data_IF_262121312681
#
_entry.id   IF_262121312681
#
_cell.length_a   1.000
_cell.length_b   1.000
_cell.length_c   1.000
_cell.angle_alpha   90.00
_cell.angle_beta   90.00
_cell.angle_gamma   90.00
#
_symmetry.space_group_name_H-M   'P 1'
#
loop_
_entity.id
_entity.type
_entity.pdbx_description
1 polymer ?
#
# COMPACT_ATOMS: atom_id res chain seq x y z
N UNK A 1 -52.40 46.27 25.31
CA UNK A 1 -50.96 47.04 25.60
C UNK A 1 -50.73 45.92 26.64
N UNK A 2 -49.54 44.70 26.26
CA UNK A 2 -48.50 44.81 25.24
C UNK A 2 -48.51 43.25 24.47
N UNK A 3 -48.92 42.64 23.70
CA UNK A 3 -47.73 42.45 22.47
C UNK A 3 -46.22 42.34 23.21
N UNK A 4 -45.92 41.05 23.43
CA UNK A 4 -44.76 40.42 22.81
C UNK A 4 -44.62 38.86 22.87
N UNK A 5 -44.48 37.94 21.91
CA UNK A 5 -43.10 37.31 21.78
C UNK A 5 -42.92 36.21 23.01
N UNK A 6 -43.21 34.68 22.48
CA UNK A 6 -42.28 34.09 21.73
C UNK A 6 -42.89 33.01 21.16
N UNK A 7 -43.04 32.42 19.77
CA UNK A 7 -43.64 31.25 19.32
C UNK A 7 -42.24 30.72 19.11
N UNK A 8 -42.35 29.53 19.32
CA UNK A 8 -41.61 28.45 18.44
C UNK A 8 -40.37 28.39 18.52
N UNK A 9 -40.14 27.09 20.38
CA UNK A 9 -39.22 26.32 20.38
C UNK A 9 -39.86 25.08 20.11
N UNK A 10 -39.79 24.41 18.70
CA UNK A 10 -39.60 23.31 18.22
C UNK A 10 -38.60 22.26 18.90
N UNK A 11 -39.24 21.64 19.88
CA UNK A 11 -37.77 20.33 20.41
C UNK A 11 -38.26 19.09 19.39
N UNK A 12 -36.45 18.90 18.56
CA UNK A 12 -37.06 17.77 18.46
C UNK A 12 -35.64 16.91 19.31
N UNK A 13 -36.08 16.88 20.34
CA UNK A 13 -35.56 15.60 20.99
C UNK A 13 -35.49 14.43 19.95
N UNK A 14 -34.67 13.57 20.06
CA UNK A 14 -34.53 11.65 19.42
C UNK A 14 -34.32 11.69 17.68
N UNK A 15 -33.26 11.95 17.49
CA UNK A 15 -32.32 10.60 16.76
C UNK A 15 -31.30 9.82 18.15
N UNK A 16 -32.07 8.92 18.68
CA UNK A 16 -30.68 8.06 19.12
C UNK A 16 -30.22 7.73 18.41
N UNK A 17 -28.61 8.52 18.18
CA UNK A 17 -27.14 7.59 18.23
C UNK A 17 -27.47 6.20 19.00
N UNK A 18 -27.97 5.34 19.04
CA UNK A 18 -27.49 3.84 19.39
C UNK A 18 -26.33 4.07 19.99
N UNK A 19 -25.73 4.07 20.89
CA UNK A 19 -24.53 3.41 21.95
C UNK A 19 -23.82 2.30 21.38
N UNK A 20 -22.73 2.89 19.59
CA UNK A 20 -21.72 2.61 19.55
C UNK A 20 -20.43 3.11 20.96
N UNK A 21 -20.33 1.68 21.60
CA UNK A 21 -19.40 2.00 22.83
C UNK A 21 -17.84 3.07 22.02
N UNK A 22 -17.60 3.87 22.83
CA UNK A 22 -16.60 4.68 22.34
C UNK A 22 -15.24 3.76 23.11
N UNK A 23 -14.93 3.38 21.92
CA UNK A 23 -13.70 2.49 22.50
C UNK A 23 -12.55 3.40 22.60
N UNK A 24 -11.94 2.80 23.54
CA UNK A 24 -10.45 3.89 24.22
C UNK A 24 -9.67 3.48 23.32
N UNK A 25 -8.78 4.37 22.83
CA UNK A 25 -7.65 4.54 21.88
C UNK A 25 -6.62 3.19 22.41
N UNK A 26 -6.31 2.34 23.46
CA UNK A 26 -5.89 1.23 23.20
C UNK A 26 -6.43 0.10 22.64
N UNK A 27 -7.89 0.15 22.71
CA UNK A 27 -8.71 -0.80 22.38
C UNK A 27 -8.91 -0.71 21.09
N UNK A 28 -9.14 0.02 20.28
CA UNK A 28 -8.59 0.99 18.76
C UNK A 28 -7.06 0.38 18.16
N UNK A 29 -6.35 0.42 18.60
CA UNK A 29 -4.66 0.10 18.63
C UNK A 29 -4.42 -1.62 18.29
N UNK A 30 -5.03 -2.09 19.31
CA UNK A 30 -5.15 -3.62 19.73
C UNK A 30 -6.15 -4.25 18.84
N UNK A 31 -6.80 -3.94 18.60
CA UNK A 31 -7.61 -4.22 17.19
C UNK A 31 -7.18 -4.18 15.98
N UNK A 32 -6.66 -2.97 15.64
CA UNK A 32 -5.25 -3.02 14.36
C UNK A 32 -4.92 -3.75 14.06
N UNK A 33 -3.64 -3.89 15.29
CA UNK A 33 -2.47 -5.10 15.62
C UNK A 33 -3.02 -6.10 15.35
N UNK A 34 -4.18 -6.65 15.81
CA UNK A 34 -4.74 -8.47 15.81
C UNK A 34 -5.35 -8.76 14.87
N UNK A 35 -5.99 -7.75 14.02
CA UNK A 35 -6.00 -7.57 12.18
C UNK A 35 -4.86 -8.33 11.57
N UNK A 36 -3.95 -6.85 11.94
CA UNK A 36 -2.73 -7.39 11.18
C UNK A 36 -1.83 -8.51 11.41
N UNK A 37 -1.57 -9.11 12.71
CA UNK A 37 -1.24 -9.80 13.01
C UNK A 37 -2.00 -11.54 12.47
N UNK A 38 -3.47 -11.47 12.52
CA UNK A 38 -4.23 -12.57 11.69
C UNK A 38 -3.75 -12.75 10.59
N UNK A 39 -3.42 -11.55 9.59
CA UNK A 39 -3.27 -11.43 7.92
C UNK A 39 -1.63 -11.97 7.98
N UNK A 40 -0.80 -11.32 8.83
CA UNK A 40 0.55 -12.01 8.75
C UNK A 40 0.43 -13.27 8.70
N UNK A 41 -0.31 -13.69 9.87
CA UNK A 41 -0.24 -14.99 10.04
C UNK A 41 -0.39 -15.72 9.03
N UNK A 42 -1.12 -15.82 7.92
CA UNK A 42 -1.67 -16.08 6.78
C UNK A 42 -0.88 -15.92 5.65
N UNK A 43 0.39 -15.05 5.75
CA UNK A 43 0.57 -13.93 4.34
C UNK A 43 1.97 -15.21 4.08
N UNK A 44 2.16 -15.04 2.61
CA UNK A 44 3.00 -15.42 1.83
C UNK A 44 3.29 -14.60 0.81
N UNK A 45 4.27 -14.03 0.71
CA UNK A 45 4.99 -13.05 -0.44
C UNK A 45 3.68 -11.93 -0.53
N UNK A 46 3.39 -11.46 0.47
CA UNK A 46 2.06 -10.10 0.42
C UNK A 46 1.04 -10.83 -0.13
N UNK A 47 0.53 -12.03 -0.52
CA UNK A 47 -0.53 -12.89 -0.65
C UNK A 47 -0.97 -13.45 0.85
N UNK A 48 -2.57 -12.81 0.78
CA UNK A 48 -2.96 -13.14 2.12
C UNK A 48 -4.43 -13.26 2.28
N UNK A 49 -5.35 -13.95 3.00
CA UNK A 49 -6.55 -13.70 3.21
C UNK A 49 -7.08 -13.92 4.62
N UNK A 50 -8.00 -12.84 5.00
CA UNK A 50 -8.35 -12.94 6.32
C UNK A 50 -10.39 -13.02 5.90
N UNK A 51 -10.61 -14.11 6.94
CA UNK A 51 -11.85 -14.20 6.57
C UNK A 51 -12.37 -13.03 7.97
N UNK A 52 -14.14 -12.76 7.28
CA UNK A 52 -14.57 -11.57 7.93
C UNK A 52 -14.73 -11.95 9.90
N UNK A 53 -15.52 -13.32 9.83
CA UNK A 53 -15.18 -13.82 11.33
C UNK A 53 -13.90 -12.97 11.85
N UNK A 54 -12.81 -13.18 11.79
CA UNK A 54 -12.07 -12.89 12.38
C UNK A 54 -11.75 -11.22 12.42
N UNK A 55 -12.39 -10.46 11.14
CA UNK A 55 -11.97 -9.40 10.97
C UNK A 55 -13.01 -8.74 12.74
N UNK A 56 -14.09 -9.25 12.51
CA UNK A 56 -15.18 -9.20 13.83
C UNK A 56 -14.90 -9.46 15.25
N UNK A 57 -14.41 -10.50 14.83
CA UNK A 57 -13.43 -10.99 16.40
C UNK A 57 -12.35 -9.86 16.95
N UNK A 58 -12.05 -9.43 16.04
CA UNK A 58 -9.96 -8.75 16.25
C UNK A 58 -11.04 -7.34 16.37
N UNK A 59 -12.01 -6.75 15.88
CA UNK A 59 -13.14 -5.78 16.39
C UNK A 59 -13.94 -5.63 17.36
N UNK A 60 -14.30 -7.14 18.08
CA UNK A 60 -15.03 -7.15 18.91
C UNK A 60 -16.49 -6.71 18.94
N UNK A 61 -16.89 -6.69 17.25
CA UNK A 61 -18.23 -5.76 17.33
C UNK A 61 -19.35 -7.21 17.09
N UNK A 62 -20.83 -6.83 17.10
CA UNK A 62 -21.40 -7.56 16.19
C UNK A 62 -21.52 -7.63 15.04
N UNK A 63 -21.94 -8.87 14.62
CA UNK A 63 -21.91 -8.97 13.15
C UNK A 63 -22.90 -8.51 12.41
N UNK A 64 -24.24 -7.83 12.94
CA UNK A 64 -24.60 -6.91 12.81
C UNK A 64 -24.24 -5.56 12.45
N UNK A 65 -23.60 -5.00 13.47
CA UNK A 65 -22.95 -3.81 13.15
C UNK A 65 -22.39 -3.60 11.82
N UNK A 66 -20.96 -5.04 12.12
CA UNK A 66 -20.42 -5.16 10.90
C UNK A 66 -20.91 -4.88 9.61
N UNK A 67 -21.98 -6.56 9.34
CA UNK A 67 -22.33 -5.70 8.00
C UNK A 67 -23.28 -4.93 7.50
N UNK A 68 -24.10 -3.85 8.81
CA UNK A 68 -24.32 -2.93 8.47
C UNK A 68 -23.48 -1.76 8.06
N UNK A 69 -22.15 -1.71 7.96
CA UNK A 69 -21.17 -0.95 7.93
C UNK A 69 -20.79 -1.07 6.35
N UNK A 70 -20.65 -2.68 6.48
CA UNK A 70 -20.03 -2.73 4.86
C UNK A 70 -20.94 -2.79 3.95
N UNK A 71 -22.36 -2.99 4.23
CA UNK A 71 -23.45 -2.50 2.56
C UNK A 71 -23.41 -1.13 2.73
N UNK A 72 -23.43 -0.39 3.78
CA UNK A 72 -23.31 1.38 3.87
C UNK A 72 -21.81 1.79 2.59
N UNK A 73 -20.92 1.26 2.92
CA UNK A 73 -19.70 0.98 2.06
C UNK A 73 -19.99 0.65 0.71
N UNK A 74 -20.74 -0.80 0.45
CA UNK A 74 -21.23 -1.19 -0.97
C UNK A 74 -22.09 -0.57 -2.10
N UNK A 75 -22.60 0.81 -1.09
CA UNK A 75 -23.15 1.56 -2.15
C UNK A 75 -22.18 2.84 -2.43
N UNK A 76 -21.28 3.11 -1.72
CA UNK A 76 -20.29 4.07 -2.16
C UNK A 76 -19.60 4.05 -2.62
N UNK A 77 -18.89 2.65 -3.14
CA UNK A 77 -17.75 1.93 -3.59
C UNK A 77 -17.70 0.38 -4.16
N UNK A 78 -17.79 0.07 -5.69
CA UNK A 78 -18.30 -0.77 -6.25
C UNK A 78 -17.63 -2.46 -5.09
N UNK A 79 -18.32 -2.35 -4.36
CA UNK A 79 -17.50 -3.74 -3.43
C UNK A 79 -18.18 -5.08 -4.23
N UNK A 80 -17.38 -5.82 -4.59
CA UNK A 80 -17.73 -7.10 -4.97
C UNK A 80 -18.20 -8.30 -4.02
N UNK A 81 -19.48 -8.53 -4.22
CA UNK A 81 -20.39 -9.89 -3.75
C UNK A 81 -18.94 -10.71 -3.12
N UNK A 82 -17.52 -10.85 -3.24
CA UNK A 82 -16.74 -12.10 -2.82
C UNK A 82 -16.51 -11.27 -1.46
N UNK A 83 -16.47 -9.90 -1.48
CA UNK A 83 -15.92 -9.34 0.39
C UNK A 83 -17.13 -9.79 1.49
N UNK A 84 -17.79 -10.27 1.23
CA UNK A 84 -18.68 -10.37 2.01
C UNK A 84 -18.17 -12.00 2.47
N UNK A 85 -17.56 -12.40 2.22
CA UNK A 85 -16.44 -14.18 3.17
C UNK A 85 -15.43 -13.39 3.49
N UNK A 86 -13.97 -12.45 3.03
CA UNK A 86 -13.38 -12.13 3.23
C UNK A 86 -12.65 -10.85 2.65
N UNK A 87 -11.14 -10.79 2.84
CA UNK A 87 -10.56 -9.65 2.24
C UNK A 87 -9.41 -10.39 1.68
N UNK A 88 -8.71 -10.35 0.77
CA UNK A 88 -7.56 -10.53 0.35
C UNK A 88 -6.30 -9.06 -0.27
N UNK A 89 -5.36 -9.41 -0.73
CA UNK A 89 -4.57 -8.32 -1.07
C UNK A 89 -4.89 -7.60 -2.33
N UNK A 90 -5.64 -8.38 -3.08
CA UNK A 90 -7.06 -7.20 -4.25
C UNK A 90 -7.70 -6.42 -3.48
N UNK A 91 -8.35 -6.93 -2.38
CA UNK A 91 -9.20 -5.61 -1.84
C UNK A 91 -9.02 -5.17 -0.68
N UNK A 92 -7.33 -4.92 -0.33
CA UNK A 92 -6.86 -4.15 0.62
C UNK A 92 -7.54 -2.92 0.85
N UNK A 93 -7.57 -2.11 -0.13
CA UNK A 93 -8.00 -0.93 -0.18
C UNK A 93 -9.80 -1.05 0.78
N UNK A 94 -10.28 -1.42 0.18
CA UNK A 94 -11.63 -1.73 0.58
C UNK A 94 -11.75 -1.90 2.01
N UNK A 95 -10.85 -2.93 2.20
CA UNK A 95 -10.95 -3.26 3.87
C UNK A 95 -10.00 -2.00 4.38
N UNK A 96 -8.80 -1.41 4.14
CA UNK A 96 -8.11 -0.20 4.86
C UNK A 96 -9.66 0.83 5.05
N UNK A 97 -10.40 1.07 4.10
CA UNK A 97 -11.85 1.85 4.05
C UNK A 97 -12.59 1.36 5.35
N UNK A 98 -12.79 -0.01 5.06
CA UNK A 98 -14.16 -0.38 6.14
C UNK A 98 -13.14 0.07 7.12
N UNK A 99 -12.06 -0.36 8.01
CA UNK A 99 -11.25 -0.02 9.24
C UNK A 99 -11.22 1.10 9.42
N UNK A 100 -10.71 2.34 8.62
CA UNK A 100 -10.77 3.63 9.08
C UNK A 100 -12.37 3.74 9.64
N UNK A 101 -13.39 3.57 8.44
CA UNK A 101 -14.69 3.68 9.06
C UNK A 101 -15.69 3.57 10.41
N UNK A 102 -14.78 1.99 10.64
CA UNK A 102 -15.12 1.16 12.22
C UNK A 102 -14.19 1.84 13.31
N UNK A 103 -12.90 2.02 13.32
CA UNK A 103 -12.22 2.76 13.96
C UNK A 103 -11.85 4.23 14.50
N UNK A 104 -12.58 4.74 13.05
CA UNK A 104 -12.54 6.21 13.31
C UNK A 104 -11.27 6.39 13.29
N UNK A 105 -10.15 5.93 12.88
CA UNK A 105 -8.54 6.69 12.70
C UNK A 105 -8.45 6.57 10.89
N UNK A 106 -7.36 7.55 11.17
CA UNK A 106 -6.43 7.59 9.69
C UNK A 106 -5.22 7.14 9.91
N UNK A 107 -4.44 6.73 8.84
CA UNK A 107 -3.00 6.41 8.76
C UNK A 107 -3.32 4.85 8.77
N UNK A 108 -4.18 3.98 8.69
CA UNK A 108 -4.35 2.26 8.54
C UNK A 108 -3.18 1.74 7.47
N UNK A 109 -3.39 2.71 5.91
CA UNK A 109 -2.76 2.31 5.16
C UNK A 109 -1.23 2.35 5.43
N UNK A 110 -0.74 3.41 6.24
CA UNK A 110 1.08 3.56 6.62
C UNK A 110 1.10 2.15 7.27
N UNK A 111 0.24 1.27 8.33
CA UNK A 111 0.44 1.06 9.04
C UNK A 111 0.39 -0.38 8.49
N UNK A 112 -0.27 -0.57 7.59
CA UNK A 112 -0.16 -1.82 6.67
C UNK A 112 0.92 -1.87 5.77
N UNK A 113 1.50 -0.83 5.07
CA UNK A 113 2.72 -1.04 4.38
C UNK A 113 3.77 -0.70 5.60
N UNK A 114 3.81 -0.48 6.82
CA UNK A 114 5.00 -0.61 7.37
C UNK A 114 5.12 -2.05 8.21
N UNK A 115 4.15 -2.92 8.00
CA UNK A 115 4.17 -4.32 8.46
C UNK A 115 4.03 -5.36 7.23
N UNK A 116 4.30 -4.47 5.69
CA UNK A 116 4.66 -5.62 4.82
C UNK A 116 3.44 -6.20 4.46
N UNK A 117 2.45 -5.91 4.33
CA UNK A 117 0.92 -6.34 3.76
C UNK A 117 0.37 -5.89 2.92
N UNK A 118 0.16 -4.94 3.04
CA UNK A 118 -0.02 -4.01 1.75
C UNK A 118 0.17 -2.39 1.40
N UNK A 119 0.71 -2.16 -0.33
CA UNK A 119 1.31 -1.16 -0.30
C UNK A 119 0.55 -0.50 -1.27
N UNK A 120 -0.35 0.77 -0.95
CA UNK A 120 -1.21 1.64 -1.90
C UNK A 120 -0.41 2.27 -3.00
N UNK A 121 -1.25 2.71 -4.29
CA UNK A 121 -0.55 3.36 -5.34
C UNK A 121 0.27 4.84 -4.82
N UNK A 122 0.01 5.40 -3.70
CA UNK A 122 1.30 6.59 -3.08
C UNK A 122 2.36 5.42 -2.85
N UNK A 123 2.51 5.15 -2.33
CA UNK A 123 3.82 4.37 -1.47
C UNK A 123 4.46 3.63 -2.86
N UNK A 124 3.97 3.29 -3.74
CA UNK A 124 4.66 2.46 -5.32
C UNK A 124 4.85 3.84 -5.68
N UNK A 125 4.39 5.10 -5.66
CA UNK A 125 4.82 6.19 -6.47
C UNK A 125 6.30 6.82 -6.10
N UNK A 126 5.98 6.97 -4.42
CA UNK A 126 7.39 7.04 -4.32
C UNK A 126 8.72 6.15 -4.05
N UNK A 127 8.54 4.94 -4.06
CA UNK A 127 9.45 3.88 -4.34
C UNK A 127 10.06 4.39 -5.84
N UNK A 128 9.05 4.91 -6.40
CA UNK A 128 9.71 4.73 -7.83
C UNK A 128 10.04 6.48 -7.84
N UNK A 129 9.54 7.47 -7.04
CA UNK A 129 11.04 8.20 -7.00
C UNK A 129 11.89 8.06 -6.65
N UNK A 130 12.28 7.65 -5.33
CA UNK A 130 13.16 7.05 -4.92
C UNK A 130 14.25 6.27 -5.52
N UNK A 131 13.98 5.34 -6.60
CA UNK A 131 14.81 4.29 -7.38
C UNK A 131 15.32 5.72 -8.70
N UNK A 132 14.56 6.56 -8.96
CA UNK A 132 14.64 7.46 -10.59
C UNK A 132 15.75 8.63 -9.69
N UNK A 133 15.39 8.63 -8.57
CA UNK A 133 16.57 9.74 -7.77
C UNK A 133 17.88 9.39 -7.66
N UNK A 134 17.79 7.58 -7.24
CA UNK A 134 18.99 6.61 -7.16
C UNK A 134 20.00 6.91 -9.04
N UNK A 135 18.99 6.20 -9.42
CA UNK A 135 19.55 6.14 -10.55
C UNK A 135 20.22 7.52 -11.51
N UNK A 136 19.59 8.24 -11.22
CA UNK A 136 19.77 9.94 -11.74
C UNK A 136 21.39 10.05 -10.80
N UNK A 137 21.43 10.27 -9.48
CA UNK A 137 22.31 10.41 -8.88
C UNK A 137 23.47 9.72 -9.23
N UNK A 138 23.67 8.21 -9.84
CA UNK A 138 24.69 7.29 -9.83
C UNK A 138 24.81 7.62 -11.42
N UNK A 139 23.78 8.35 -12.25
CA UNK A 139 24.28 8.55 -13.45
C UNK A 139 24.87 9.97 -13.23
N UNK A 140 24.81 10.89 -12.55
CA UNK A 140 25.40 11.79 -12.54
C UNK A 140 27.05 11.99 -12.03
N UNK A 141 27.07 10.87 -11.43
CA UNK A 141 28.17 10.77 -10.47
C UNK A 141 29.42 9.63 -11.48
N UNK A 142 28.68 9.20 -12.20
CA UNK A 142 29.21 7.88 -12.87
C UNK A 142 30.87 9.06 -14.08
N UNK A 143 31.91 8.65 -13.87
CA UNK A 143 32.86 8.97 -14.70
C UNK A 143 33.34 8.25 -15.77
N UNK A 144 32.98 8.63 -16.83
CA UNK A 144 33.11 8.27 -18.29
C UNK A 144 34.16 7.30 -18.55
N UNK A 145 34.35 5.41 -17.98
CA UNK A 145 35.56 5.28 -18.46
C UNK A 145 35.46 4.77 -19.81
N UNK A 146 36.08 5.28 -20.56
CA UNK A 146 36.57 5.55 -22.03
C UNK A 146 37.42 4.37 -22.88
N UNK A 147 38.36 3.79 -21.95
CA UNK A 147 38.90 3.03 -22.59
C UNK A 147 38.36 1.72 -22.22
N UNK A 148 37.22 1.17 -21.79
CA UNK A 148 36.34 0.36 -21.80
C UNK A 148 35.33 0.73 -22.80
N UNK A 149 34.77 1.85 -23.09
CA UNK A 149 33.44 2.23 -24.15
C UNK A 149 34.61 1.93 -25.65
N UNK A 150 35.50 2.53 -25.40
CA UNK A 150 36.55 2.41 -26.50
C UNK A 150 36.79 1.00 -27.19
N UNK A 151 37.11 0.23 -26.13
CA UNK A 151 37.32 -1.27 -26.37
C UNK A 151 36.42 -2.05 -26.55
N UNK A 152 34.93 -1.96 -25.96
CA UNK A 152 33.84 -2.25 -26.65
C UNK A 152 33.32 -2.14 -28.08
N UNK A 153 33.37 -0.51 -28.54
CA UNK A 153 32.95 0.08 -29.75
C UNK A 153 33.91 -0.53 -30.76
N UNK A 154 35.08 -1.21 -30.55
CA UNK A 154 36.12 -1.66 -31.32
C UNK A 154 35.77 -3.24 -31.48
N UNK A 155 35.25 -3.62 -30.71
CA UNK A 155 34.91 -5.26 -30.63
C UNK A 155 34.09 -5.59 -31.05
N UNK A 156 32.68 -4.62 -31.26
CA UNK A 156 31.37 -4.68 -31.80
C UNK A 156 31.08 -3.88 -33.27
N UNK A 157 30.56 -4.72 -34.06
CA UNK A 157 29.81 -3.64 -35.43
C UNK A 157 29.18 -2.80 -35.02
N UNK A 158 27.84 -2.71 -34.15
CA UNK A 158 27.33 -1.48 -33.38
C UNK A 158 27.60 -0.68 -32.62
N UNK A 159 27.49 0.43 -32.30
CA UNK A 159 28.27 1.69 -31.37
C UNK A 159 26.78 1.07 -30.03
N UNK A 160 25.65 1.00 -30.64
CA UNK A 160 24.22 0.66 -29.92
C UNK A 160 25.01 -0.69 -29.25
N UNK A 161 25.40 -1.50 -29.70
CA UNK A 161 25.49 -2.93 -28.71
C UNK A 161 26.89 -2.48 -27.74
N UNK A 162 27.48 -1.90 -28.07
CA UNK A 162 29.14 -1.51 -27.25
C UNK A 162 28.45 -0.47 -26.07
N UNK A 163 27.37 0.36 -26.35
CA UNK A 163 26.66 1.49 -25.44
C UNK A 163 26.08 0.71 -24.35
N UNK A 164 25.40 -0.52 -25.06
CA UNK A 164 24.13 -0.97 -24.04
C UNK A 164 25.12 -2.54 -23.71
N UNK A 165 26.15 -3.21 -23.93
CA UNK A 165 27.22 -3.13 -22.83
C UNK A 165 27.74 -2.94 -22.14
N UNK A 166 28.37 -1.75 -22.30
CA UNK A 166 28.88 -0.76 -21.44
C UNK A 166 27.71 -0.32 -20.50
N UNK A 167 26.68 -0.06 -20.74
CA UNK A 167 26.02 0.13 -19.52
C UNK A 167 25.38 -0.83 -18.89
N UNK A 168 25.54 -2.01 -19.48
CA UNK A 168 25.28 -3.54 -18.21
C UNK A 168 26.61 -4.01 -17.41
N UNK A 169 27.55 -3.38 -17.71
CA UNK A 169 28.98 -3.51 -16.99
C UNK A 169 29.47 -2.68 -15.92
N UNK A 170 28.82 -1.45 -16.35
CA UNK A 170 28.58 -0.15 -14.95
C UNK A 170 27.56 -0.19 -14.58
N UNK A 171 26.59 -0.36 -14.90
CA UNK A 171 25.09 0.16 -14.36
C UNK A 171 24.80 -1.38 -14.31
N UNK A 172 24.50 -2.08 -13.87
CA UNK A 172 24.20 -3.54 -13.38
C UNK A 172 22.41 -3.46 -13.07
N UNK A 173 21.30 -2.93 -13.65
CA UNK A 173 20.10 -2.25 -13.25
C UNK A 173 19.69 -2.91 -12.05
N UNK A 174 19.44 -4.67 -12.21
CA UNK A 174 18.63 -4.94 -11.55
C UNK A 174 19.10 -4.88 -10.52
N UNK A 175 20.54 -5.27 -10.14
CA UNK A 175 20.94 -5.07 -8.73
C UNK A 175 20.65 -3.11 -8.03
N UNK A 176 20.98 -2.26 -9.28
CA UNK A 176 20.67 -0.64 -8.44
C UNK A 176 19.21 -0.98 -8.30
N UNK A 177 18.55 -1.15 -8.83
CA UNK A 177 17.27 -1.67 -8.22
C UNK A 177 16.83 -2.75 -7.00
N UNK A 178 17.61 -3.61 -6.69
CA UNK A 178 17.27 -4.61 -5.89
C UNK A 178 18.23 -3.55 -4.27
N UNK A 179 19.05 -2.91 -4.47
CA UNK A 179 19.50 -2.38 -3.83
C UNK A 179 18.56 -1.28 -3.49
N UNK A 180 18.15 -0.54 -4.25
CA UNK A 180 16.94 0.40 -3.86
C UNK A 180 16.30 0.47 -3.31
N UNK A 181 15.55 -1.08 -3.22
CA UNK A 181 14.09 -1.27 -2.78
C UNK A 181 14.74 -1.50 -1.25
N UNK A 182 15.75 -2.40 -1.19
CA UNK A 182 16.49 -2.49 0.22
C UNK A 182 16.38 -1.56 1.24
N UNK A 183 17.39 -0.07 0.40
CA UNK A 183 17.25 0.99 1.47
C UNK A 183 16.01 1.89 1.32
N UNK A 184 15.05 1.53 0.55
CA UNK A 184 13.77 1.60 1.02
C UNK A 184 12.46 1.40 1.81
N UNK A 185 13.14 0.10 2.03
CA UNK A 185 12.46 -0.89 2.97
C UNK A 185 13.16 -0.44 4.44
N UNK A 186 14.10 -0.26 4.35
CA UNK A 186 15.27 0.20 5.81
C UNK A 186 14.71 1.65 6.19
N UNK A 187 14.77 2.75 5.40
CA UNK A 187 14.50 3.63 5.41
C UNK A 187 12.58 3.60 5.84
N UNK A 188 12.10 2.83 5.20
CA UNK A 188 10.64 3.27 5.76
C UNK A 188 10.09 2.33 6.91
N UNK A 189 11.12 1.68 7.65
CA UNK A 189 10.72 0.74 8.36
C UNK A 189 10.17 -0.33 8.34
N UNK A 190 9.96 -0.83 7.19
CA UNK A 190 9.02 -2.04 6.59
C UNK A 190 9.32 -3.80 7.00
N UNK A 191 9.10 -3.85 8.00
CA UNK A 191 8.53 -5.38 8.10
C UNK A 191 8.86 -6.15 6.95
N UNK A 192 10.02 -7.11 6.48
CA UNK A 192 10.45 -7.58 5.47
C UNK A 192 10.04 -9.31 5.48
N UNK A 193 9.61 -10.06 6.88
CA UNK A 193 9.20 -11.46 6.80
C UNK A 193 8.13 -11.67 6.26
N UNK A 194 7.60 -11.16 5.38
CA UNK A 194 6.07 -11.24 4.88
C UNK A 194 6.50 -11.23 3.29
N UNK A 195 7.41 -11.12 2.57
CA UNK A 195 7.92 -10.80 1.74
C UNK A 195 7.28 -9.36 0.76
N UNK A 196 7.71 -8.47 1.49
CA UNK A 196 7.55 -6.98 0.97
C UNK A 196 8.43 -6.66 -0.03
N UNK A 197 10.04 -7.47 -0.07
CA UNK A 197 10.69 -7.10 -1.19
C UNK A 197 10.73 -7.72 -2.13
N UNK A 198 10.63 -9.09 -2.20
CA UNK A 198 9.63 -9.61 -3.38
C UNK A 198 8.39 -8.77 -3.96
N UNK A 199 7.48 -8.73 -3.73
CA UNK A 199 6.34 -7.90 -3.90
C UNK A 199 6.98 -6.70 -4.54
N UNK A 200 7.38 -5.73 -4.30
CA UNK A 200 8.12 -4.58 -4.61
C UNK A 200 8.84 -4.46 -6.02
N UNK A 201 9.65 -5.75 -5.72
CA UNK A 201 10.70 -5.90 -6.96
C UNK A 201 9.16 -6.68 -8.09
N UNK A 202 8.77 -7.52 -7.81
CA UNK A 202 7.62 -7.87 -8.97
C UNK A 202 6.86 -6.73 -9.31
N UNK A 203 6.64 -5.63 -8.56
CA UNK A 203 5.56 -4.51 -8.80
C UNK A 203 7.17 -3.45 -10.04
N UNK A 204 7.79 -3.10 -9.16
CA UNK A 204 8.96 -2.32 -10.50
C UNK A 204 9.32 -3.52 -11.73
N UNK A 205 9.99 -4.85 -11.54
CA UNK A 205 9.86 -5.32 -13.05
C UNK A 205 8.98 -5.09 -13.95
N UNK A 206 7.60 -5.55 -13.05
CA UNK A 206 6.24 -5.52 -14.07
C UNK A 206 6.43 -4.50 -15.01
N UNK A 207 6.98 -3.40 -14.47
CA UNK A 207 6.58 -1.72 -14.81
C UNK A 207 7.66 -1.47 -15.64
N UNK A 208 8.87 -2.25 -15.38
CA UNK A 208 10.35 -1.80 -16.66
C UNK A 208 10.16 -2.82 -17.46
N UNK A 209 9.76 -3.99 -17.59
CA UNK A 209 9.56 -4.74 -19.04
C UNK A 209 8.61 -4.49 -19.60
N UNK A 210 7.37 -3.87 -18.77
CA UNK A 210 6.11 -3.04 -19.76
C UNK A 210 6.68 -2.27 -20.63
N UNK A 211 7.39 -1.30 -20.22
CA UNK A 211 8.10 0.23 -21.22
C UNK A 211 9.98 -0.52 -21.76
N UNK A 212 10.33 -1.35 -21.81
CA UNK A 212 11.16 -2.28 -22.46
C UNK A 212 11.33 -2.66 -23.76
N UNK A 213 9.89 -3.19 -24.33
CA UNK A 213 9.90 -3.50 -25.25
C UNK A 213 8.79 -3.59 -26.59
N UNK A 214 8.43 -2.00 -26.21
CA UNK A 214 7.15 -1.96 -27.00
C UNK A 214 8.08 -0.20 -28.05
N UNK A 215 9.01 -0.34 -28.07
CA UNK A 215 9.75 0.43 -29.57
C UNK A 215 9.36 -0.85 -30.77
N UNK A 216 8.23 -1.06 -30.99
CA UNK A 216 8.44 -1.34 -32.36
C UNK A 216 7.96 -0.56 -33.47
#
# INVERSE_FOLDING_TARGET
MEKELMSGLVWVENLEVENMQTQSFDQIRSALEDIIFEIQSGCTNCEWYIPVEKIISALNIRKEDYYRIFYNLRNEVHFSSRAAAGFNETHADSLIQLLSKILKIEGISEEFAKNGIYFDDNYLAELQISLKENIQTRLARHELDRELLLLLSSATLDFDDAFDSYFDDKFNFERIVENGISDFIELKSIQNDYGADVFLKNHIFSILNTKSFSSQ
#
